data_IF_650221426493
#
_entry.id   IF_650221426493
#
_cell.length_a   1.000
_cell.length_b   1.000
_cell.length_c   1.000
_cell.angle_alpha   90.00
_cell.angle_beta   90.00
_cell.angle_gamma   90.00
#
_symmetry.space_group_name_H-M   'P 1'
#
loop_
_entity.id
_entity.type
_entity.pdbx_description
1 polymer ?
#
# COMPACT_ATOMS: atom_id res chain seq x y z
N UNK A 1 -0.93 27.44 13.31
CA UNK A 1 -1.81 26.30 13.01
C UNK A 1 -0.57 24.61 13.54
N UNK A 2 -1.22 24.23 14.28
CA UNK A 2 -0.14 22.51 14.60
C UNK A 2 -0.13 21.73 13.27
N UNK A 3 0.93 20.73 13.38
CA UNK A 3 0.88 20.03 12.15
C UNK A 3 1.25 18.39 13.01
N UNK A 4 0.99 17.45 12.29
CA UNK A 4 1.22 16.33 13.13
C UNK A 4 1.24 15.44 11.75
N UNK A 5 2.32 14.24 12.08
CA UNK A 5 2.39 13.89 10.89
C UNK A 5 2.47 12.14 11.23
N UNK A 6 1.67 11.87 10.82
CA UNK A 6 1.53 10.08 10.90
C UNK A 6 1.92 9.03 9.96
N UNK A 7 2.88 8.34 11.00
CA UNK A 7 3.56 7.51 9.62
C UNK A 7 3.26 5.96 9.92
N UNK A 8 1.83 5.92 9.53
CA UNK A 8 1.67 3.82 9.60
C UNK A 8 1.97 3.01 8.62
N UNK A 9 2.36 2.36 9.09
CA UNK A 9 2.72 1.00 7.86
C UNK A 9 1.44 0.95 7.17
N UNK A 10 0.40 0.94 7.55
CA UNK A 10 -1.09 0.87 6.70
C UNK A 10 -2.29 1.66 7.42
N UNK A 11 -2.73 2.15 6.55
CA UNK A 11 -4.08 3.26 6.95
C UNK A 11 -5.29 2.53 6.00
N UNK A 12 -6.24 3.33 6.21
CA UNK A 12 -7.60 3.02 5.87
C UNK A 12 -7.74 3.10 4.37
N UNK A 13 -8.33 2.30 3.56
CA UNK A 13 -9.14 1.08 4.13
C UNK A 13 -8.24 -0.19 4.55
N UNK A 14 -7.16 -0.20 5.11
CA UNK A 14 -6.75 -1.30 6.05
C UNK A 14 -8.17 -1.83 7.12
N UNK A 15 -7.99 -2.56 7.20
CA UNK A 15 -9.04 -3.18 8.24
C UNK A 15 -8.98 -4.00 9.40
N UNK A 16 -8.01 -3.22 10.54
CA UNK A 16 -7.61 -3.18 11.74
C UNK A 16 -7.76 -2.02 12.42
N UNK A 17 -8.15 -2.64 13.91
CA UNK A 17 -8.55 -1.83 15.14
C UNK A 17 -7.38 -0.46 15.29
N UNK A 18 -6.31 -0.80 14.78
CA UNK A 18 -5.03 -0.38 15.00
C UNK A 18 -5.13 1.12 14.32
N UNK A 19 -5.71 0.53 12.57
CA UNK A 19 -5.42 2.15 11.75
C UNK A 19 -6.59 2.38 11.29
N UNK A 20 -8.04 2.02 12.20
CA UNK A 20 -9.26 2.96 12.74
C UNK A 20 -9.26 3.93 13.68
N UNK A 21 -8.11 3.60 14.90
CA UNK A 21 -7.85 4.14 15.81
C UNK A 21 -7.00 5.42 15.83
N UNK A 22 -6.37 5.03 14.40
CA UNK A 22 -5.23 6.20 14.24
C UNK A 22 -6.03 7.46 13.74
N UNK A 23 -6.94 6.74 12.61
CA UNK A 23 -8.11 7.52 11.52
C UNK A 23 -9.00 8.51 12.58
N UNK A 24 -9.55 7.37 13.66
CA UNK A 24 -10.24 8.49 14.53
C UNK A 24 -9.74 9.39 15.35
N UNK A 25 -8.40 9.51 15.68
CA UNK A 25 -7.38 10.39 16.43
C UNK A 25 -7.33 11.43 15.25
N UNK A 26 -7.15 11.16 14.10
CA UNK A 26 -6.52 12.33 12.91
C UNK A 26 -7.90 12.81 12.76
N UNK A 27 -9.30 12.48 12.62
CA UNK A 27 -10.40 13.31 12.18
C UNK A 27 -10.54 14.06 13.33
N UNK A 28 -10.10 13.53 14.68
CA UNK A 28 -10.48 14.44 15.97
C UNK A 28 -9.90 15.83 15.89
N UNK A 29 -8.50 15.30 15.71
CA UNK A 29 -7.14 16.73 15.66
C UNK A 29 -7.77 17.75 14.89
N UNK A 30 -7.77 17.16 13.33
CA UNK A 30 -8.49 17.60 12.54
C UNK A 30 -9.30 18.92 12.65
N UNK A 31 -10.59 17.97 13.01
CA UNK A 31 -11.76 18.63 13.34
C UNK A 31 -12.13 19.42 14.58
N UNK A 32 -11.91 19.20 15.47
CA UNK A 32 -12.11 19.90 16.73
C UNK A 32 -10.83 20.66 17.01
N UNK A 33 -9.92 20.35 16.63
CA UNK A 33 -8.54 20.84 17.45
C UNK A 33 -8.07 22.04 16.21
N UNK A 34 -8.70 21.91 15.13
CA UNK A 34 -7.75 22.68 13.81
C UNK A 34 -6.48 22.40 13.78
N UNK A 35 -5.76 21.04 13.80
CA UNK A 35 -4.67 20.37 13.14
C UNK A 35 -4.70 20.10 12.25
N UNK A 36 -3.36 20.43 11.24
CA UNK A 36 -3.25 19.66 10.15
C UNK A 36 -2.71 18.62 10.12
N UNK A 37 -2.96 17.16 10.17
CA UNK A 37 -2.52 16.09 9.69
C UNK A 37 -2.30 15.49 8.15
N UNK A 38 -1.42 15.28 8.82
CA UNK A 38 -0.36 14.36 7.05
C UNK A 38 -0.39 13.20 7.45
N UNK A 39 -0.98 12.45 6.54
CA UNK A 39 -0.63 10.53 6.56
C UNK A 39 -0.34 10.34 5.83
N UNK A 40 1.16 9.74 5.89
CA UNK A 40 2.19 8.91 5.26
C UNK A 40 2.29 7.33 5.45
N UNK A 41 1.94 7.01 4.30
CA UNK A 41 1.74 4.92 4.56
C UNK A 41 2.03 4.21 3.34
N UNK A 42 2.12 3.32 3.54
CA UNK A 42 1.91 2.12 2.15
C UNK A 42 0.80 2.27 1.81
N UNK A 43 0.89 1.55 0.13
CA UNK A 43 -0.47 1.09 -0.18
C UNK A 43 -0.77 -0.11 0.38
N UNK A 44 -0.67 -1.22 1.16
CA UNK A 44 -0.68 -2.02 1.49
C UNK A 44 -2.23 -1.67 2.20
N UNK A 45 -3.24 -2.75 1.71
CA UNK A 45 -4.57 -3.00 3.18
C UNK A 45 -4.72 -3.87 3.93
N UNK A 46 -3.84 -5.04 3.41
CA UNK A 46 -3.77 -6.09 4.31
C UNK A 46 -2.42 -6.17 5.29
N UNK A 47 -2.15 -7.10 6.24
CA UNK A 47 -0.93 -7.55 6.71
C UNK A 47 -0.04 -8.48 5.41
N UNK A 48 -0.35 -8.95 4.44
CA UNK A 48 0.23 -9.56 3.67
C UNK A 48 0.52 -8.72 2.48
N UNK A 49 -0.26 -7.37 2.52
CA UNK A 49 0.17 -6.92 1.42
C UNK A 49 1.53 -6.17 1.53
N UNK A 50 1.99 -6.06 2.97
CA UNK A 50 3.06 -5.40 3.78
C UNK A 50 4.42 -6.13 3.31
N UNK A 51 3.85 -7.38 2.31
CA UNK A 51 4.94 -8.35 3.09
C UNK A 51 5.15 -8.98 1.51
N UNK A 52 4.30 -9.38 0.59
CA UNK A 52 4.12 -10.30 -0.55
C UNK A 52 2.99 -9.64 -1.65
N UNK A 53 3.53 -9.88 -2.77
CA UNK A 53 3.17 -8.79 -3.99
C UNK A 53 1.28 -9.38 -4.22
N UNK A 54 0.62 -10.82 -3.61
CA UNK A 54 -0.82 -11.65 -3.78
C UNK A 54 -1.52 -10.96 -2.54
N UNK A 55 -0.70 -10.10 -1.51
CA UNK A 55 -1.68 -9.13 -0.92
C UNK A 55 -2.22 -8.17 -1.22
N UNK A 56 -3.31 -7.84 -0.32
CA UNK A 56 -4.15 -6.81 -1.30
C UNK A 56 -3.97 -5.32 -0.64
N UNK A 57 -3.43 -4.60 -1.82
CA UNK A 57 -3.18 -3.23 -2.15
C UNK A 57 -4.43 -2.49 -2.66
N UNK A 58 -3.75 -1.14 -2.56
CA UNK A 58 -4.79 -0.11 -3.05
C UNK A 58 -3.65 0.97 -4.06
N UNK A 59 -4.60 0.75 -5.21
CA UNK A 59 -4.24 1.50 -6.78
C UNK A 59 -4.65 3.00 -6.76
N UNK A 60 -3.69 3.59 -6.92
CA UNK A 60 -3.86 5.33 -7.43
C UNK A 60 -5.29 5.82 -8.57
N UNK A 61 -5.47 6.60 -8.09
CA UNK A 61 -7.69 6.38 -8.73
C UNK A 61 -8.50 4.97 -7.66
N UNK A 62 -8.07 4.60 -6.70
CA UNK A 62 -9.30 4.18 -6.42
C UNK A 62 -9.89 4.84 -4.95
N UNK A 63 -10.85 4.66 -4.99
CA UNK A 63 -11.98 5.46 -3.70
C UNK A 63 -11.20 5.19 -2.71
N UNK A 64 -10.64 6.52 -1.82
CA UNK A 64 -9.69 6.52 -0.80
C UNK A 64 -8.27 6.28 -0.38
N UNK A 65 -8.06 6.75 -1.64
CA UNK A 65 -6.32 6.52 -2.13
C UNK A 65 -5.63 7.41 -1.81
N UNK A 66 -6.06 8.71 -2.05
CA UNK A 66 -5.25 9.98 -1.14
C UNK A 66 -5.76 10.80 -0.37
N UNK A 67 -7.21 10.86 -0.03
CA UNK A 67 -8.10 11.09 1.03
C UNK A 67 -9.31 10.07 1.33
N UNK A 68 -9.15 10.59 3.08
CA UNK A 68 -10.59 10.38 3.48
C UNK A 68 -10.81 11.80 4.27
N UNK A 69 -12.47 11.72 4.00
CA UNK A 69 -12.80 12.79 4.67
C UNK A 69 -11.76 14.39 4.41
N UNK A 70 -11.41 15.11 5.61
CA UNK A 70 -10.55 16.02 5.29
C UNK A 70 -9.39 16.07 5.51
N UNK A 71 -8.88 14.50 5.55
CA UNK A 71 -7.59 14.18 6.02
C UNK A 71 -6.48 13.70 4.58
N UNK A 72 -5.42 14.22 4.35
CA UNK A 72 -5.15 13.99 2.84
C UNK A 72 -4.14 12.69 3.34
N UNK A 73 -3.77 11.76 2.36
CA UNK A 73 -3.02 10.55 2.29
C UNK A 73 -2.25 10.66 1.61
N UNK A 74 -0.82 10.89 1.72
CA UNK A 74 0.61 10.66 0.75
C UNK A 74 1.12 8.62 0.86
N UNK A 75 0.19 8.10 0.04
CA UNK A 75 1.14 6.17 -0.16
C UNK A 75 2.09 6.40 -0.83
N UNK A 76 2.71 5.26 -0.63
CA UNK A 76 4.18 5.08 -1.43
C UNK A 76 4.22 3.15 -1.68
N UNK A 77 4.15 2.77 -3.10
CA UNK A 77 4.12 1.91 -3.36
C UNK A 77 5.31 0.63 -2.51
N UNK A 78 4.92 -0.41 -2.40
CA UNK A 78 6.06 -1.30 -1.70
C UNK A 78 6.55 -2.01 -2.57
N UNK A 79 7.68 -2.08 -3.40
CA UNK A 79 8.90 -2.55 -3.42
C UNK A 79 8.64 -3.87 -3.05
N UNK A 80 8.64 -4.94 -3.25
CA UNK A 80 8.38 -6.46 -2.82
C UNK A 80 9.82 -6.68 -3.59
N UNK A 81 10.23 -7.72 -2.47
CA UNK A 81 11.67 -8.19 -2.71
C UNK A 81 11.15 -9.62 -3.12
N UNK A 82 10.80 -10.23 -4.76
CA UNK A 82 10.58 -11.12 -4.92
C UNK A 82 11.66 -12.25 -5.06
N UNK A 83 10.97 -13.80 -4.32
CA UNK A 83 12.59 -14.87 -4.39
C UNK A 83 12.29 -14.76 -6.45
N UNK A 84 13.48 -15.60 -6.07
CA UNK A 84 14.01 -16.14 -7.78
C UNK A 84 13.17 -16.54 -8.35
N UNK A 85 12.61 -17.48 -7.70
CA UNK A 85 11.52 -18.40 -8.15
C UNK A 85 10.06 -17.71 -8.79
N UNK A 86 9.80 -16.71 -7.83
CA UNK A 86 8.43 -16.25 -8.43
C UNK A 86 9.11 -15.24 -9.63
N UNK A 87 10.27 -14.49 -9.66
CA UNK A 87 10.76 -13.84 -10.76
C UNK A 87 10.83 -14.69 -11.70
N UNK A 88 11.24 -15.79 -11.47
CA UNK A 88 11.29 -16.97 -12.99
C UNK A 88 9.91 -17.27 -13.61
N UNK A 89 8.68 -17.89 -12.53
CA UNK A 89 7.53 -18.05 -12.34
C UNK A 89 6.84 -17.16 -13.07
N UNK A 90 7.08 -15.67 -12.92
CA UNK A 90 6.95 -14.70 -13.79
C UNK A 90 6.95 -14.20 -15.04
N UNK A 91 8.36 -14.22 -15.10
CA UNK A 91 8.91 -15.05 -16.38
C UNK A 91 8.30 -16.02 -17.20
N UNK A 92 8.34 -17.21 -17.05
CA UNK A 92 7.93 -18.16 -17.56
C UNK A 92 6.49 -17.90 -18.23
N UNK A 93 5.54 -17.24 -17.37
CA UNK A 93 4.14 -17.15 -17.74
C UNK A 93 4.01 -15.99 -18.84
N UNK A 94 4.98 -15.16 -19.22
CA UNK A 94 4.81 -14.12 -20.37
C UNK A 94 4.64 -15.56 -21.79
N UNK A 95 3.95 -15.23 -22.65
CA UNK A 95 2.97 -15.29 -23.90
C UNK A 95 4.74 -15.45 -24.99
N UNK A 96 5.63 -14.49 -24.99
CA UNK A 96 6.15 -13.78 -25.62
C UNK A 96 7.61 -15.12 -24.80
N UNK A 97 7.83 -15.32 -23.81
CA UNK A 97 8.54 -16.27 -23.37
C UNK A 97 8.23 -17.83 -23.44
N UNK A 98 6.98 -18.01 -23.51
CA UNK A 98 6.63 -19.49 -24.09
C UNK A 98 6.45 -19.63 -25.64
N UNK A 99 6.77 -18.49 -26.47
CA UNK A 99 6.69 -18.48 -27.57
C UNK A 99 8.22 -19.20 -28.09
N UNK A 100 9.10 -18.66 -27.65
CA UNK A 100 10.37 -18.72 -27.47
C UNK A 100 11.22 -20.06 -27.45
N UNK A 101 10.19 -21.02 -26.49
CA UNK A 101 11.04 -22.36 -25.85
C UNK A 101 12.47 -22.65 -24.95
N UNK A 102 12.84 -21.68 -24.63
CA UNK A 102 13.50 -21.71 -24.06
C UNK A 102 13.99 -22.46 -22.76
N UNK A 103 15.46 -23.16 -22.54
CA UNK A 103 15.46 -23.98 -21.50
C UNK A 103 15.33 -23.12 -20.01
N UNK A 104 15.41 -23.87 -19.20
CA UNK A 104 15.37 -23.23 -17.50
C UNK A 104 16.98 -22.70 -17.40
N UNK A 105 17.69 -23.41 -18.23
CA UNK A 105 19.19 -23.21 -18.17
C UNK A 105 19.65 -21.40 -18.73
N UNK A 106 18.52 -21.04 -19.62
CA UNK A 106 18.66 -19.49 -20.38
C UNK A 106 18.05 -18.46 -19.45
N UNK A 107 17.55 -18.98 -18.41
CA UNK A 107 17.35 -18.22 -17.22
C UNK A 107 18.19 -17.64 -15.96
#
# INVERSE_FOLDING_TARGET
>A
MNHILYFPTRYFPAISGAEFYLQSIAEIMNSKYNYTVDVYTSTAIDFKGLRHAEGKIINPGDKYYDRINNLKISRYPINYNLGIDEKLHSIKNLSSYRTLQLSDECL
#
